data_IF_994336256310
#
_entry.id   IF_994336256310
#
_cell.length_a   1.000
_cell.length_b   1.000
_cell.length_c   1.000
_cell.angle_alpha   90.00
_cell.angle_beta   90.00
_cell.angle_gamma   90.00
#
_symmetry.space_group_name_H-M   'P 1'
#
loop_
_entity.id
_entity.type
_entity.pdbx_description
1 polymer ?
#
# COMPACT_ATOMS: atom_id res chain seq x y z
N UNK A 1 6.64 -8.18 -17.83
CA UNK A 1 6.09 -9.24 -16.93
C UNK A 1 6.98 -8.73 -15.45
N UNK A 2 5.92 -9.51 -14.47
CA UNK A 2 5.99 -9.16 -12.89
C UNK A 2 7.34 -9.55 -12.99
N UNK A 3 7.93 -10.48 -13.38
CA UNK A 3 9.43 -10.50 -12.63
C UNK A 3 10.18 -9.65 -13.16
N UNK A 4 9.77 -9.33 -14.20
CA UNK A 4 11.08 -7.97 -14.68
C UNK A 4 10.70 -6.94 -13.92
N UNK A 5 9.35 -6.64 -13.45
CA UNK A 5 9.17 -5.33 -12.81
C UNK A 5 9.79 -5.66 -11.73
N UNK A 6 9.69 -7.21 -10.73
CA UNK A 6 10.30 -7.10 -9.76
C UNK A 6 11.87 -6.84 -9.49
N UNK A 7 12.32 -7.56 -10.18
CA UNK A 7 13.63 -7.11 -10.56
C UNK A 7 14.57 -5.79 -10.57
N UNK A 8 13.83 -5.19 -11.57
CA UNK A 8 13.76 -3.38 -11.91
C UNK A 8 13.49 -3.13 -10.56
N UNK A 9 12.89 -3.42 -9.58
CA UNK A 9 11.99 -2.60 -8.49
C UNK A 9 13.18 -2.86 -7.16
N UNK A 10 13.51 -4.33 -7.60
CA UNK A 10 14.70 -4.77 -6.36
C UNK A 10 16.00 -4.00 -6.40
N UNK A 11 16.50 -3.66 -7.78
CA UNK A 11 17.77 -3.11 -8.04
C UNK A 11 17.62 -1.64 -7.64
N UNK A 12 16.71 -0.46 -7.61
CA UNK A 12 16.15 0.61 -7.31
C UNK A 12 16.68 0.87 -5.43
N UNK A 13 15.97 -0.55 -4.99
CA UNK A 13 15.48 -0.27 -3.54
C UNK A 13 16.98 -0.99 -3.01
N UNK A 14 17.84 -1.99 -3.85
CA UNK A 14 18.98 -2.21 -2.77
C UNK A 14 19.90 -1.19 -3.56
N UNK A 15 19.49 -0.16 -4.02
CA UNK A 15 20.96 0.17 -4.94
C UNK A 15 21.79 0.87 -4.14
N UNK A 16 23.52 1.40 -3.53
CA UNK A 16 23.48 1.95 -2.73
C UNK A 16 23.21 3.66 -2.44
N UNK A 17 22.50 4.17 -3.52
CA UNK A 17 22.14 5.33 -3.43
C UNK A 17 20.37 5.28 -4.05
N UNK A 18 19.97 5.07 -3.23
CA UNK A 18 18.55 5.06 -4.25
C UNK A 18 17.66 6.43 -4.32
N UNK A 19 17.21 6.33 -5.41
CA UNK A 19 16.36 7.49 -5.70
C UNK A 19 15.12 8.04 -4.16
N UNK A 20 15.15 9.45 -3.79
CA UNK A 20 14.58 10.11 -2.54
C UNK A 20 13.32 9.22 -2.51
N UNK A 21 13.10 9.43 -3.64
CA UNK A 21 11.07 8.98 -3.83
C UNK A 21 10.68 8.16 -4.88
N UNK A 22 10.62 6.51 -4.81
CA UNK A 22 9.94 5.68 -5.37
C UNK A 22 8.51 5.50 -5.40
N UNK A 23 7.97 5.74 -6.76
CA UNK A 23 6.38 5.85 -7.09
C UNK A 23 6.41 4.33 -7.72
N UNK A 24 5.37 3.42 -7.57
CA UNK A 24 4.71 2.34 -8.06
C UNK A 24 3.34 2.32 -8.49
N UNK A 25 2.98 2.17 -9.51
CA UNK A 25 2.04 2.17 -9.73
C UNK A 25 1.37 0.81 -10.07
N UNK A 26 0.15 0.31 -9.29
CA UNK A 26 -0.20 -1.03 -9.28
C UNK A 26 0.66 -2.19 -9.14
N UNK A 27 1.59 -2.08 -7.86
CA UNK A 27 2.24 -2.83 -8.11
C UNK A 27 2.19 -4.78 -8.05
N UNK A 28 0.92 -4.33 -7.86
CA UNK A 28 0.78 -6.22 -7.95
C UNK A 28 0.91 -6.69 -8.79
N UNK A 29 0.79 -6.02 -10.05
CA UNK A 29 0.11 -6.47 -11.50
C UNK A 29 1.47 -7.68 -11.79
N UNK A 30 0.75 -8.65 -12.37
CA UNK A 30 1.76 -9.56 -12.49
C UNK A 30 2.67 -10.41 -11.60
N UNK A 31 2.24 -10.51 -10.03
CA UNK A 31 2.65 -11.18 -9.24
C UNK A 31 1.94 -11.46 -8.52
N UNK A 32 2.42 -12.67 -8.15
CA UNK A 32 1.57 -13.77 -7.07
C UNK A 32 1.95 -13.62 -5.67
N UNK A 33 0.99 -14.05 -4.79
CA UNK A 33 0.90 -13.12 -3.31
C UNK A 33 2.31 -13.89 -2.74
N UNK A 34 3.35 -14.23 -2.90
CA UNK A 34 4.45 -14.47 -2.01
C UNK A 34 4.96 -13.70 -2.88
N UNK A 35 5.62 -13.44 -3.99
CA UNK A 35 6.21 -12.20 -4.52
C UNK A 35 5.93 -10.93 -3.84
N UNK A 36 4.26 -10.55 -3.75
CA UNK A 36 4.03 -9.13 -3.68
C UNK A 36 4.61 -9.18 -2.07
N UNK A 37 4.46 -10.81 -1.12
CA UNK A 37 4.91 -10.52 0.62
C UNK A 37 6.64 -10.02 0.11
N UNK A 38 7.41 -10.57 -1.04
CA UNK A 38 8.83 -10.50 -0.87
C UNK A 38 8.85 -8.61 -1.22
N UNK A 39 8.49 -8.27 -1.51
CA UNK A 39 8.18 -7.02 -2.31
C UNK A 39 8.29 -5.98 -1.36
N UNK A 40 7.00 -6.14 -0.58
CA UNK A 40 6.60 -5.72 0.74
C UNK A 40 7.90 -5.48 1.85
N UNK A 41 8.13 -6.55 1.89
CA UNK A 41 9.65 -6.67 2.87
C UNK A 41 10.72 -5.66 2.74
N UNK A 42 11.31 -6.16 0.89
CA UNK A 42 12.24 -5.11 0.57
C UNK A 42 12.33 -3.70 0.83
N UNK A 43 10.91 -3.32 0.47
CA UNK A 43 10.34 -1.72 0.61
C UNK A 43 10.58 -1.51 2.43
N UNK A 44 10.24 -2.27 2.93
CA UNK A 44 10.15 -1.77 4.20
C UNK A 44 11.54 -1.85 4.79
N UNK A 45 12.26 -2.38 4.32
CA UNK A 45 13.96 -2.18 4.75
C UNK A 45 14.12 -1.56 3.78
N UNK A 46 14.03 -0.67 2.77
CA UNK A 46 14.40 0.65 2.27
C UNK A 46 14.25 1.58 2.90
N UNK A 47 12.87 1.61 3.08
CA UNK A 47 12.44 2.79 3.80
C UNK A 47 12.83 2.98 5.73
N UNK A 48 13.01 2.06 6.40
CA UNK A 48 13.32 1.62 7.81
C UNK A 48 15.03 2.73 7.26
N UNK A 49 15.43 2.00 6.41
CA UNK A 49 16.75 2.46 6.37
C UNK A 49 16.75 4.15 6.44
N UNK A 50 15.87 4.56 6.25
CA UNK A 50 15.94 5.93 5.75
C UNK A 50 16.42 6.36 4.38
N UNK A 51 16.90 5.52 3.68
CA UNK A 51 17.80 5.80 2.32
C UNK A 51 15.91 6.35 1.03
N UNK A 52 15.21 6.00 1.37
CA UNK A 52 14.21 5.97 0.45
C UNK A 52 13.01 6.51 0.87
N UNK A 53 12.28 6.82 0.15
CA UNK A 53 10.51 7.12 0.55
C UNK A 53 9.50 6.57 -0.67
N UNK A 54 8.55 5.73 -0.29
CA UNK A 54 8.18 4.42 -1.46
C UNK A 54 6.50 4.80 -1.42
N UNK A 55 6.22 5.04 -2.28
CA UNK A 55 4.69 5.59 -2.68
C UNK A 55 4.36 3.92 -3.60
N UNK A 56 3.13 3.37 -3.42
CA UNK A 56 2.61 2.84 -4.48
C UNK A 56 1.17 2.95 -4.41
N UNK A 57 0.47 2.46 -5.69
CA UNK A 57 -0.67 2.26 -5.92
C UNK A 57 -0.94 0.87 -5.95
N UNK A 58 -2.85 0.57 -5.33
CA UNK A 58 -2.71 -1.37 -5.16
C UNK A 58 -4.21 -1.07 -5.22
N UNK A 59 -4.89 -2.30 -6.13
CA UNK A 59 -6.07 -2.79 -5.62
C UNK A 59 -5.99 -3.95 -4.55
N UNK A 60 -4.92 -4.53 -4.15
CA UNK A 60 -4.44 -5.89 -3.66
C UNK A 60 -5.03 -6.38 -2.41
N UNK A 61 -5.76 -7.02 -1.93
CA UNK A 61 -5.95 -6.98 -0.56
C UNK A 61 -4.87 -7.78 0.09
N UNK A 62 -4.13 -8.32 -0.61
CA UNK A 62 -3.40 -9.03 -0.30
C UNK A 62 -2.22 -8.21 0.07
N UNK A 63 -1.77 -7.26 -0.51
CA UNK A 63 -0.90 -5.89 -0.06
C UNK A 63 -0.93 -5.10 1.34
N UNK A 64 -2.41 -4.88 1.02
CA UNK A 64 -3.00 -3.88 2.43
C UNK A 64 -3.08 -4.97 3.51
N UNK A 65 -2.77 -6.56 3.58
CA UNK A 65 -2.61 -7.22 4.39
C UNK A 65 -1.49 -7.41 5.51
N UNK A 66 -0.67 -6.99 4.27
CA UNK A 66 0.55 -6.62 4.76
C UNK A 66 1.15 -5.52 5.60
N UNK A 67 0.28 -4.31 5.40
CA UNK A 67 0.62 -2.66 6.02
C UNK A 67 -0.27 -2.34 6.99
N UNK A 68 -0.20 -1.57 8.07
CA UNK A 68 -0.99 -1.22 8.92
C UNK A 68 -2.08 -0.05 8.66
N UNK A 69 -3.19 0.79 9.15
CA UNK A 69 -3.54 2.17 8.61
C UNK A 69 -3.26 3.23 8.63
N UNK A 70 -1.83 3.19 9.18
CA UNK A 70 -0.91 3.82 9.43
C UNK A 70 -0.16 4.69 7.80
N UNK A 71 -0.23 3.35 7.08
CA UNK A 71 0.66 3.66 5.66
C UNK A 71 -0.27 3.58 4.56
N UNK A 72 -1.80 3.56 5.23
CA UNK A 72 -2.58 3.82 4.34
C UNK A 72 -3.12 5.17 3.99
N UNK A 73 -3.52 5.53 2.42
CA UNK A 73 -4.36 6.60 2.30
C UNK A 73 -5.77 5.93 1.01
N UNK A 74 -6.89 6.12 1.29
CA UNK A 74 -7.57 5.86 0.42
C UNK A 74 -8.13 7.00 -0.10
N UNK A 75 -8.29 6.78 -1.58
CA UNK A 75 -8.32 7.67 -2.43
C UNK A 75 -9.65 7.38 -3.41
N UNK A 76 -10.94 7.98 -3.60
CA UNK A 76 -12.10 8.26 -3.84
C UNK A 76 -12.67 9.46 -4.79
N UNK A 77 -13.51 9.03 -5.73
CA UNK A 77 -14.00 10.27 -6.51
C UNK A 77 -15.71 10.60 -5.71
N UNK A 78 -15.78 11.86 -5.39
CA UNK A 78 -17.24 12.29 -4.93
C UNK A 78 -18.46 12.27 -5.56
N UNK A 79 -19.66 12.29 -5.49
CA UNK A 79 -20.47 12.53 -6.55
C UNK A 79 -20.31 13.56 -7.68
N UNK A 80 -19.47 14.81 -7.40
CA UNK A 80 -19.18 15.57 -8.45
C UNK A 80 -18.33 15.26 -9.44
N UNK A 81 -17.44 14.08 -9.05
CA UNK A 81 -15.96 13.81 -9.54
C UNK A 81 -14.59 14.13 -8.88
N UNK A 82 -14.98 14.71 -8.34
CA UNK A 82 -13.48 15.24 -7.28
C UNK A 82 -12.66 14.31 -6.68
N UNK A 83 -11.50 14.34 -6.78
CA UNK A 83 -11.32 13.30 -5.90
C UNK A 83 -11.06 13.78 -4.28
N UNK A 84 -11.16 12.85 -3.62
CA UNK A 84 -10.92 12.34 -2.15
C UNK A 84 -9.95 11.64 -1.44
N UNK A 85 -9.07 12.38 -0.36
CA UNK A 85 -8.41 11.29 0.50
C UNK A 85 -8.49 11.34 1.24
N UNK A 86 -8.45 10.42 2.30
CA UNK A 86 -8.73 10.14 3.23
C UNK A 86 -7.84 8.99 4.16
N UNK A 87 -7.09 9.24 4.67
CA UNK A 87 -6.08 8.17 5.93
C UNK A 87 -7.46 7.71 6.95
N UNK A 88 -7.52 6.32 6.96
CA UNK A 88 -8.20 5.49 7.63
C UNK A 88 -7.28 5.57 9.21
N UNK A 89 -6.48 5.59 9.22
CA UNK A 89 -5.80 5.89 10.85
C UNK A 89 -6.38 6.89 11.71
N UNK A 90 -6.36 8.17 11.34
CA UNK A 90 -7.24 9.19 11.88
C UNK A 90 -8.56 8.62 12.28
N UNK A 91 -9.14 7.98 11.60
CA UNK A 91 -10.50 7.66 12.17
C UNK A 91 -10.85 6.09 13.24
N UNK A 92 -11.20 6.60 14.48
CA UNK A 92 -11.07 5.96 15.48
C UNK A 92 -11.73 4.42 15.41
N UNK A 93 -13.49 4.83 14.79
CA UNK A 93 -13.83 3.61 14.50
C UNK A 93 -13.18 2.70 13.62
N UNK A 94 -12.11 3.10 12.78
CA UNK A 94 -11.16 1.86 11.80
C UNK A 94 -10.46 1.49 12.75
N UNK A 95 -9.50 2.26 13.72
CA UNK A 95 -8.69 1.73 14.44
C UNK A 95 -9.39 0.77 15.48
N UNK A 96 -10.34 1.47 15.70
CA UNK A 96 -10.85 -0.44 16.31
C UNK A 96 -10.70 -1.39 15.74
N UNK A 97 -11.55 -1.31 14.53
CA UNK A 97 -11.87 -2.68 13.54
C UNK A 97 -10.59 -3.53 13.15
N UNK A 98 -9.76 -2.73 12.57
CA UNK A 98 -8.11 -2.96 12.26
C UNK A 98 -7.71 -3.69 13.48
N UNK A 99 -8.29 -3.20 14.94
CA UNK A 99 -7.95 -5.04 15.89
C UNK A 99 -8.75 -6.12 15.47
N UNK A 100 -9.36 -6.21 14.61
CA UNK A 100 -10.08 -7.47 14.49
C UNK A 100 -9.79 -7.90 13.52
N UNK A 101 -9.61 -7.23 12.17
CA UNK A 101 -9.81 -7.37 10.94
C UNK A 101 -8.63 -6.67 10.11
N UNK A 102 -7.50 -7.49 8.98
CA UNK A 102 -6.95 -7.04 8.70
C UNK A 102 -7.10 -5.99 7.23
N UNK A 103 -6.28 -4.74 6.99
CA UNK A 103 -6.85 -3.61 6.29
C UNK A 103 -7.11 -4.23 4.90
N UNK A 104 -6.56 -5.28 3.89
CA UNK A 104 -7.42 -6.43 3.61
C UNK A 104 -8.57 -6.66 3.54
N UNK A 105 -9.15 -7.23 4.46
CA UNK A 105 -10.36 -7.56 4.45
C UNK A 105 -11.43 -6.24 4.72
N UNK A 106 -11.32 -5.23 5.61
CA UNK A 106 -11.69 -4.20 5.48
C UNK A 106 -12.20 -3.67 4.36
N UNK A 107 -10.97 -3.42 3.30
CA UNK A 107 -11.25 -3.05 2.08
C UNK A 107 -12.03 -3.88 1.33
N UNK A 108 -11.87 -5.21 1.30
CA UNK A 108 -12.94 -6.06 0.58
C UNK A 108 -14.05 -6.15 1.20
N UNK A 109 -14.99 -5.60 2.50
CA UNK A 109 -15.88 -5.06 2.84
C UNK A 109 -16.60 -3.78 2.80
N UNK A 110 -15.91 -3.47 2.22
CA UNK A 110 -15.83 -1.54 1.90
C UNK A 110 -15.56 -0.62 3.13
N UNK A 111 -15.27 -1.09 4.35
CA UNK A 111 -15.35 -0.28 5.91
C UNK A 111 -13.61 0.34 5.83
N UNK A 112 -12.66 0.51 4.74
CA UNK A 112 -12.25 1.37 4.61
C UNK A 112 -12.34 3.05 4.60
N UNK A 113 -13.61 2.63 3.52
CA UNK A 113 -14.29 4.09 3.14
C UNK A 113 -15.31 4.40 4.23
N UNK A 114 -15.80 3.40 4.74
CA UNK A 114 -16.96 3.57 5.37
C UNK A 114 -17.22 4.66 6.53
N UNK A 115 -16.54 5.73 6.70
CA UNK A 115 -16.70 6.89 6.79
C UNK A 115 -17.71 7.69 6.69
N UNK A 116 -17.89 7.21 5.65
CA UNK A 116 -19.30 8.24 4.94
C UNK A 116 -20.72 7.56 5.37
N UNK A 117 -20.70 6.13 5.89
CA UNK A 117 -21.63 5.92 6.85
C UNK A 117 -21.70 6.57 8.00
#
# INVERSE_FOLDING_TARGET
>A
TGTLRMLALLALLRHPSPPPLIVVEEIENGLDPRSIHLIVEEIRSAVLSGATQVVVTTHSPYLLDLLTLEHLVVVERDAEGHPRFTRPADHENLRTWAQEFAPGKLYTMGNLTGLAA
#
